data_IF_622345753078
#
_entry.id   IF_622345753078
#
_cell.length_a   1.000
_cell.length_b   1.000
_cell.length_c   1.000
_cell.angle_alpha   90.00
_cell.angle_beta   90.00
_cell.angle_gamma   90.00
#
_symmetry.space_group_name_H-M   'P 1'
#
loop_
_entity.id
_entity.type
_entity.pdbx_description
1 polymer ?
#
# COMPACT_ATOMS: atom_id res chain seq x y z
N UNK A 1 -0.52 22.57 9.41
CA UNK A 1 0.11 22.02 11.01
C UNK A 1 0.63 20.88 10.49
N UNK A 2 1.27 20.20 11.49
CA UNK A 2 2.31 19.08 11.38
C UNK A 2 1.74 17.95 12.63
N UNK A 3 1.72 17.14 12.52
CA UNK A 3 1.53 15.74 13.31
C UNK A 3 2.65 14.71 13.39
N UNK A 4 3.29 14.05 14.79
CA UNK A 4 4.23 13.52 14.72
C UNK A 4 3.83 12.33 14.28
N UNK A 5 5.10 11.51 13.58
CA UNK A 5 5.08 10.18 12.60
C UNK A 5 4.56 9.30 13.76
N UNK A 6 4.71 9.37 14.65
CA UNK A 6 4.72 8.48 16.34
C UNK A 6 3.11 8.52 16.45
N UNK A 7 2.89 9.98 16.59
CA UNK A 7 0.76 9.86 16.90
C UNK A 7 0.29 9.34 15.73
N UNK A 8 0.60 9.16 14.51
CA UNK A 8 -0.29 8.96 13.37
C UNK A 8 -0.18 7.26 13.93
N UNK A 9 1.27 7.02 14.21
CA UNK A 9 0.79 5.07 13.72
C UNK A 9 0.36 5.22 15.40
N UNK A 10 -0.04 5.71 16.24
CA UNK A 10 -0.62 5.76 17.46
C UNK A 10 -2.14 5.39 17.38
N UNK A 11 -2.45 6.40 16.44
CA UNK A 11 -4.11 6.44 15.90
C UNK A 11 -4.58 5.87 15.04
N UNK A 12 -3.88 5.75 13.78
CA UNK A 12 -4.24 5.23 12.88
C UNK A 12 -4.93 3.50 13.48
N UNK A 13 -3.88 2.94 13.81
CA UNK A 13 -4.69 1.14 14.17
C UNK A 13 -6.04 1.83 14.71
N UNK A 14 -6.58 2.20 15.50
CA UNK A 14 -8.16 2.61 16.09
C UNK A 14 -8.95 3.32 14.98
N UNK A 15 -8.44 4.06 14.13
CA UNK A 15 -9.33 5.27 13.20
C UNK A 15 -9.67 3.93 12.28
N UNK A 16 -8.25 3.39 11.58
CA UNK A 16 -8.76 2.10 10.68
C UNK A 16 -10.31 0.72 11.00
N UNK A 17 -10.10 0.96 12.83
CA UNK A 17 -10.51 -0.28 13.32
C UNK A 17 -11.90 0.01 13.18
N UNK A 18 -12.37 1.48 13.07
CA UNK A 18 -13.47 2.01 13.24
C UNK A 18 -14.03 2.16 11.93
N UNK A 19 -13.12 1.67 10.72
CA UNK A 19 -13.63 1.83 9.21
C UNK A 19 -14.35 0.32 8.99
N UNK A 20 -13.64 -0.99 10.02
CA UNK A 20 -14.22 -1.80 9.83
C UNK A 20 -13.12 -2.94 9.79
N UNK A 21 -11.97 -2.54 9.57
CA UNK A 21 -10.22 -3.72 9.97
C UNK A 21 -10.77 -4.53 10.96
N UNK A 22 -10.15 -5.95 10.73
CA UNK A 22 -9.62 -6.58 11.85
C UNK A 22 -8.35 -5.96 12.22
N UNK A 23 -8.24 -6.18 13.75
CA UNK A 23 -7.51 -5.21 14.54
C UNK A 23 -5.55 -5.93 14.00
N UNK A 24 -5.41 -6.97 13.38
CA UNK A 24 -3.68 -7.24 12.49
C UNK A 24 -3.70 -6.76 11.60
N UNK A 25 -4.87 -6.47 10.60
CA UNK A 25 -4.69 -5.57 9.29
C UNK A 25 -4.82 -3.97 10.17
N UNK A 26 -5.46 -3.68 10.90
CA UNK A 26 -5.74 -2.08 10.86
C UNK A 26 -4.12 -1.76 11.93
N UNK A 27 -3.63 -3.05 12.52
CA UNK A 27 -2.34 -2.03 13.13
C UNK A 27 -1.41 -2.45 11.90
N UNK A 28 -0.94 -3.13 10.96
CA UNK A 28 -0.23 -3.33 9.97
C UNK A 28 -0.49 -2.05 8.84
N UNK A 29 -1.45 -1.70 8.50
CA UNK A 29 -2.07 -1.04 7.93
C UNK A 29 -1.85 0.65 7.79
N UNK A 30 -1.76 1.04 9.90
CA UNK A 30 -1.12 1.94 9.89
C UNK A 30 0.05 2.45 9.49
N UNK A 31 1.02 1.56 9.48
CA UNK A 31 2.18 1.52 9.47
C UNK A 31 2.36 2.12 7.46
N UNK A 32 1.87 1.34 7.11
CA UNK A 32 1.36 1.50 5.40
C UNK A 32 1.00 3.11 5.18
N UNK A 33 -0.27 3.51 5.75
CA UNK A 33 -0.71 4.67 5.62
C UNK A 33 0.33 5.76 6.68
N UNK A 34 0.88 5.51 7.39
CA UNK A 34 2.08 6.25 7.75
C UNK A 34 3.16 6.37 6.80
N UNK A 35 3.54 5.51 6.14
CA UNK A 35 4.67 5.24 5.43
C UNK A 35 4.10 6.31 4.02
N UNK A 36 2.92 5.86 3.70
CA UNK A 36 2.35 6.92 2.60
C UNK A 36 2.29 8.02 2.67
N UNK A 37 1.99 8.88 3.91
CA UNK A 37 1.31 10.09 4.24
C UNK A 37 2.94 10.59 4.69
N UNK A 38 3.95 10.23 4.81
CA UNK A 38 5.76 10.44 4.81
C UNK A 38 6.11 10.92 3.01
N UNK A 39 5.77 10.46 2.16
CA UNK A 39 5.74 10.53 0.70
C UNK A 39 4.50 11.28 0.41
N UNK A 40 3.32 11.25 0.49
CA UNK A 40 2.44 12.10 0.22
C UNK A 40 0.96 12.00 1.02
N UNK A 41 1.30 13.27 1.88
CA UNK A 41 0.16 13.56 3.12
C UNK A 41 -1.36 13.49 2.33
N UNK A 42 -1.81 13.89 1.25
CA UNK A 42 -2.83 13.97 0.51
C UNK A 42 -3.80 12.50 1.13
N UNK A 43 -2.75 11.04 1.08
CA UNK A 43 -3.33 9.97 1.63
C UNK A 43 -3.79 9.80 2.65
N UNK A 44 -3.80 11.17 3.87
CA UNK A 44 -4.32 11.03 4.96
C UNK A 44 -6.16 11.44 4.87
N UNK A 45 -6.34 12.23 3.79
CA UNK A 45 -7.59 13.15 3.28
C UNK A 45 -8.38 11.77 2.96
N UNK A 46 -7.65 10.95 1.93
CA UNK A 46 -8.31 9.75 1.45
C UNK A 46 -9.15 8.68 2.43
N UNK A 47 -7.81 8.62 3.92
CA UNK A 47 -8.56 7.82 4.25
C UNK A 47 -9.31 8.66 5.41
N UNK A 48 -9.44 9.46 5.23
CA UNK A 48 -10.32 10.79 6.13
C UNK A 48 -11.94 10.65 5.42
N UNK A 49 -12.20 10.52 4.11
CA UNK A 49 -13.32 10.23 3.49
C UNK A 49 -13.72 8.89 3.50
N UNK A 50 -12.68 8.01 3.41
CA UNK A 50 -13.19 6.48 3.45
C UNK A 50 -14.70 6.05 4.30
N UNK A 51 -15.36 5.24 3.43
CA UNK A 51 -16.69 4.87 4.21
C UNK A 51 -16.37 3.40 4.50
N UNK A 52 -17.36 2.41 5.55
CA UNK A 52 -17.03 1.51 5.88
C UNK A 52 -16.63 0.28 4.95
N UNK A 53 -15.76 -0.57 5.68
CA UNK A 53 -15.04 -1.70 4.72
C UNK A 53 -16.34 -2.66 4.82
N UNK A 54 -16.34 -3.57 3.48
CA UNK A 54 -16.56 -4.59 2.83
C UNK A 54 -16.33 -5.57 4.36
N UNK A 55 -17.50 -6.30 4.58
CA UNK A 55 -17.27 -7.49 5.21
C UNK A 55 -16.25 -8.95 4.47
N UNK A 56 -16.23 -8.85 3.42
CA UNK A 56 -15.88 -9.85 2.37
C UNK A 56 -14.78 -9.46 2.46
N UNK A 57 -14.02 -10.83 2.01
CA UNK A 57 -12.73 -11.05 1.61
C UNK A 57 -12.37 -10.49 -0.18
N UNK A 58 -11.24 -10.27 -0.29
CA UNK A 58 -10.79 -10.31 -1.82
C UNK A 58 -10.64 -11.92 -2.59
N UNK A 59 -10.85 -11.94 -3.70
CA UNK A 59 -9.75 -13.46 -4.42
C UNK A 59 -9.23 -13.19 -5.10
N UNK A 60 -8.49 -14.66 -5.06
CA UNK A 60 -7.35 -14.68 -6.02
C UNK A 60 -7.72 -15.35 -7.20
N UNK A 61 -6.89 -15.53 -8.07
CA UNK A 61 -6.75 -16.65 -9.47
C UNK A 61 -5.58 -16.41 -10.09
N UNK A 62 -4.81 -17.45 -10.65
CA UNK A 62 -3.84 -17.33 -11.09
C UNK A 62 -4.30 -17.83 -12.75
N UNK A 63 -4.00 -17.24 -13.90
CA UNK A 63 -4.24 -17.38 -15.05
C UNK A 63 -3.19 -17.10 -16.10
N UNK A 64 -2.54 -17.71 -17.12
CA UNK A 64 -1.82 -17.89 -18.41
C UNK A 64 -0.16 -16.93 -17.21
N UNK A 65 0.00 -17.63 -16.31
CA UNK A 65 1.69 -16.98 -15.74
C UNK A 65 0.96 -15.47 -14.97
N UNK A 66 -0.24 -14.39 -15.25
CA UNK A 66 -0.86 -13.47 -14.20
C UNK A 66 -1.41 -14.01 -12.99
N UNK A 67 -0.73 -13.00 -11.73
CA UNK A 67 -1.70 -13.48 -10.62
C UNK A 67 -2.86 -12.45 -10.87
N UNK A 68 -4.30 -12.47 -10.45
CA UNK A 68 -5.26 -11.89 -10.80
C UNK A 68 -5.98 -11.36 -8.86
N UNK A 69 -5.93 -10.36 -8.90
CA UNK A 69 -6.98 -10.16 -7.37
C UNK A 69 -7.92 -9.54 -7.53
N UNK A 70 -9.39 -9.76 -7.58
CA UNK A 70 -10.15 -9.30 -7.58
C UNK A 70 -10.45 -8.26 -6.36
N UNK A 71 -10.29 -7.16 -6.07
CA UNK A 71 -10.71 -6.66 -4.69
C UNK A 71 -11.89 -6.69 -4.24
N UNK A 72 -13.09 -6.51 -5.01
CA UNK A 72 -14.54 -6.33 -4.55
C UNK A 72 -14.78 -5.32 -3.96
N UNK A 73 -13.93 -4.02 -4.47
CA UNK A 73 -13.67 -2.96 -3.25
C UNK A 73 -12.95 -2.56 -1.96
N UNK A 74 -12.53 -4.12 -1.68
CA UNK A 74 -11.34 -4.15 -0.55
C UNK A 74 -10.55 -2.80 -0.72
N UNK A 75 -9.79 -2.39 0.09
CA UNK A 75 -8.81 -1.43 0.10
C UNK A 75 -7.34 -1.93 -0.67
N UNK A 76 -6.95 -0.67 -0.90
CA UNK A 76 -5.43 -1.50 -1.21
C UNK A 76 -4.47 -1.67 -0.14
N UNK A 77 -4.77 -0.92 1.41
CA UNK A 77 -4.50 -1.68 2.87
C UNK A 77 -4.40 -3.01 3.15
N UNK A 78 -5.10 -3.73 2.22
CA UNK A 78 -5.29 -4.92 2.36
C UNK A 78 -4.61 -5.82 0.89
N UNK A 79 -5.27 -5.27 -0.11
CA UNK A 79 -4.67 -5.92 -1.35
C UNK A 79 -3.29 -5.65 -1.86
N UNK A 80 -2.94 -4.60 -1.42
CA UNK A 80 -1.53 -4.15 -1.99
C UNK A 80 -0.52 -4.93 -1.12
N UNK A 81 -0.12 -5.45 0.27
CA UNK A 81 0.87 -6.36 1.19
C UNK A 81 0.65 -7.28 0.42
N UNK A 82 -0.80 -8.06 0.27
CA UNK A 82 -0.94 -9.19 -0.21
C UNK A 82 -0.73 -9.62 -1.35
N UNK A 83 -0.63 -8.96 -2.05
CA UNK A 83 -0.52 -8.81 -3.49
C UNK A 83 1.32 -9.23 -3.68
N UNK A 84 1.94 -8.14 -3.09
CA UNK A 84 3.30 -7.81 -2.82
C UNK A 84 3.76 -9.22 -2.13
N UNK A 85 3.23 -10.15 -1.03
CA UNK A 85 3.50 -10.88 -0.57
C UNK A 85 3.48 -12.75 -1.48
N UNK A 86 2.54 -12.00 -2.03
CA UNK A 86 2.21 -13.30 -3.37
C UNK A 86 3.14 -13.30 -4.42
N UNK A 87 3.48 -12.48 -4.71
CA UNK A 87 4.86 -12.15 -5.65
C UNK A 87 5.48 -12.29 -5.30
N UNK A 88 6.39 -12.23 -4.27
CA UNK A 88 7.98 -12.09 -3.51
C UNK A 88 8.17 -13.75 -3.18
N UNK A 89 6.94 -14.79 -3.32
CA UNK A 89 6.78 -16.03 -2.78
C UNK A 89 7.52 -16.64 -4.26
N UNK A 90 7.75 -16.28 -5.16
CA UNK A 90 7.52 -16.62 -6.77
C UNK A 90 8.40 -15.85 -7.19
N UNK A 91 9.07 -14.44 -7.02
CA UNK A 91 10.48 -13.70 -7.46
C UNK A 91 11.23 -14.49 -7.55
N UNK A 92 11.91 -14.95 -8.85
CA UNK A 92 12.77 -15.55 -9.29
C UNK A 92 13.73 -15.05 -9.92
N UNK A 93 15.21 -15.51 -10.56
CA UNK A 93 15.82 -14.43 -10.95
C UNK A 93 15.74 -13.91 -12.65
N UNK A 94 15.01 -14.14 -13.15
CA UNK A 94 14.09 -14.30 -14.98
C UNK A 94 13.68 -13.40 -14.88
N UNK A 95 12.27 -13.39 -14.23
CA UNK A 95 10.89 -12.54 -14.57
C UNK A 95 10.32 -12.13 -13.74
N UNK A 96 9.01 -11.02 -14.41
CA UNK A 96 8.96 -10.08 -13.70
C UNK A 96 7.23 -11.06 -13.09
N UNK A 97 7.14 -11.28 -11.84
CA UNK A 97 6.47 -11.71 -10.97
C UNK A 97 5.06 -10.74 -11.29
N UNK A 98 4.05 -10.63 -11.64
CA UNK A 98 2.92 -9.89 -12.21
C UNK A 98 1.33 -9.98 -11.15
N UNK A 99 0.66 -9.26 -10.03
CA UNK A 99 -0.63 -9.32 -9.76
C UNK A 99 -1.15 -8.13 -10.53
N UNK A 100 -2.13 -8.17 -11.47
CA UNK A 100 -3.53 -7.32 -11.34
C UNK A 100 -4.67 -7.48 -10.34
N UNK A 101 -4.49 -5.89 -9.80
CA UNK A 101 -5.22 -5.70 -8.88
C UNK A 101 -6.92 -4.96 -9.45
N UNK A 102 -7.84 -5.82 -9.40
CA UNK A 102 -9.01 -4.74 -9.83
C UNK A 102 -10.30 -4.14 -8.51
N UNK A 103 -10.52 -3.08 -8.97
CA UNK A 103 -11.73 -3.01 -8.12
C UNK A 103 -11.47 -2.43 -6.60
N UNK A 104 -9.93 -2.45 -6.34
CA UNK A 104 -9.36 -1.72 -5.17
C UNK A 104 -9.44 -0.19 -4.69
N UNK A 105 -9.65 -0.12 -3.56
CA UNK A 105 -9.70 1.31 -3.27
C UNK A 105 -8.38 2.20 -2.33
N UNK A 106 -8.50 3.27 -2.54
CA UNK A 106 -7.24 4.21 -1.91
C UNK A 106 -5.58 3.95 -2.72
N UNK A 107 -6.09 3.59 -4.18
CA UNK A 107 -4.63 3.50 -4.87
C UNK A 107 -3.36 4.26 -5.07
N UNK A 108 -3.70 5.26 -4.08
CA UNK A 108 -2.60 6.21 -3.64
C UNK A 108 -1.52 5.52 -2.79
N UNK A 109 -2.12 4.43 -1.93
CA UNK A 109 -1.45 3.48 -1.63
C UNK A 109 -0.02 2.71 -2.14
N UNK A 110 -0.08 2.80 -3.40
CA UNK A 110 1.18 1.92 -4.08
C UNK A 110 2.08 2.48 -4.12
N UNK A 111 2.71 3.41 -3.82
CA UNK A 111 3.83 4.05 -3.46
C UNK A 111 4.50 3.31 -1.63
N UNK A 112 3.80 3.34 -0.79
CA UNK A 112 3.85 2.73 0.31
C UNK A 112 3.88 1.01 0.20
N UNK A 113 3.40 0.21 -0.63
CA UNK A 113 3.06 -1.08 -0.76
C UNK A 113 4.65 -0.98 -1.59
N UNK A 114 5.10 -0.63 -2.43
CA UNK A 114 6.41 -0.62 -3.46
C UNK A 114 7.37 -0.35 -2.13
N UNK A 115 7.39 0.83 -1.60
CA UNK A 115 8.46 0.59 -0.67
C UNK A 115 8.72 -0.45 0.61
N UNK A 116 7.34 -1.10 0.29
CA UNK A 116 7.41 -2.43 1.68
C UNK A 116 8.08 -3.69 0.70
N UNK A 117 7.87 -3.46 -0.25
CA UNK A 117 8.29 -4.43 -1.22
C UNK A 117 10.01 -4.57 -1.36
N UNK A 118 10.78 -3.38 -1.52
CA UNK A 118 11.89 -2.71 -0.93
C UNK A 118 12.93 -3.24 -0.19
N UNK A 119 11.84 -3.48 1.10
CA UNK A 119 12.27 -4.52 2.40
C UNK A 119 12.77 -5.62 2.37
N UNK A 120 12.02 -6.47 0.86
CA UNK A 120 12.56 -7.81 0.51
C UNK A 120 13.16 -7.93 -0.56
N UNK A 121 13.72 -6.71 -1.30
CA UNK A 121 15.39 -6.45 -1.46
C UNK A 121 14.64 -6.69 -2.98
N UNK A 122 13.19 -6.33 -3.24
CA UNK A 122 12.56 -6.84 -5.14
C UNK A 122 12.86 -5.06 -5.47
N UNK A 123 13.03 -5.36 -6.66
CA UNK A 123 12.95 -4.22 -7.90
C UNK A 123 11.22 -4.11 -8.02
N UNK A 124 10.34 -3.47 -8.13
CA UNK A 124 9.35 -3.28 -8.36
C UNK A 124 8.16 -2.14 -8.51
N UNK A 125 7.62 -2.86 -9.61
CA UNK A 125 7.12 -1.11 -10.87
C UNK A 125 5.43 -1.61 -10.17
N UNK A 126 4.79 -0.23 -9.47
CA UNK A 126 3.58 -0.17 -9.51
C UNK A 126 2.66 1.05 -10.55
N UNK A 127 1.62 0.24 -11.47
CA UNK A 127 0.57 0.62 -12.34
C UNK A 127 -0.39 1.34 -11.63
N UNK A 128 -1.14 2.61 -12.04
CA UNK A 128 -2.65 3.13 -11.65
C UNK A 128 -3.03 3.08 -13.01
N UNK A 129 -3.91 2.52 -13.62
CA UNK A 129 -4.50 2.93 -15.22
C UNK A 129 -5.59 3.99 -15.04
N UNK A 130 -5.16 4.29 -16.28
CA UNK A 130 -6.23 5.74 -16.14
C UNK A 130 -7.00 5.91 -17.60
N UNK A 131 -7.94 6.17 -18.03
CA UNK A 131 -8.22 6.82 -19.49
C UNK A 131 -7.04 7.18 -19.94
N UNK A 132 -7.21 6.18 -20.95
CA UNK A 132 -6.03 6.04 -22.46
C UNK A 132 -4.48 6.41 -21.81
N UNK A 133 -4.59 6.14 -20.77
CA UNK A 133 -3.16 6.11 -20.13
C UNK A 133 -2.66 5.43 -18.63
N UNK A 134 -1.36 5.75 -18.44
CA UNK A 134 -1.05 4.76 -16.90
C UNK A 134 -0.31 5.88 -16.14
N UNK A 135 -0.20 6.10 -15.13
CA UNK A 135 0.94 6.70 -14.03
C UNK A 135 1.85 5.43 -13.67
N UNK A 136 2.82 5.20 -13.08
CA UNK A 136 3.71 4.24 -13.22
C UNK A 136 4.72 4.94 -12.09
N UNK A 137 5.17 3.76 -11.03
CA UNK A 137 6.37 3.74 -9.95
C UNK A 137 7.40 3.11 -10.03
N UNK A 138 8.52 3.05 -9.75
CA UNK A 138 9.39 2.31 -9.78
C UNK A 138 10.48 2.36 -9.08
N UNK A 139 10.17 1.12 -7.71
CA UNK A 139 10.94 0.82 -6.57
C UNK A 139 12.81 0.30 -7.21
N UNK A 140 13.63 1.22 -7.06
CA UNK A 140 14.49 0.40 -6.77
C UNK A 140 15.30 -0.24 -5.49
N UNK A 141 15.49 -1.03 -5.29
CA UNK A 141 15.58 -1.68 -3.71
C UNK A 141 17.74 -1.35 -3.55
N UNK A 142 18.73 -0.45 -4.16
CA UNK A 142 19.38 -0.13 -4.46
C UNK A 142 20.17 0.44 -2.56
N UNK A 143 20.96 0.61 -2.20
CA UNK A 143 21.77 1.25 -1.07
C UNK A 143 21.09 1.61 -0.08
N UNK A 144 20.34 2.83 -1.13
CA UNK A 144 19.67 3.94 -0.06
C UNK A 144 17.98 3.67 -0.41
N UNK A 145 17.64 3.16 -1.40
CA UNK A 145 16.07 2.77 -1.73
C UNK A 145 15.58 4.15 -2.61
N UNK A 146 15.18 4.04 -4.18
CA UNK A 146 14.75 4.87 -5.13
C UNK A 146 13.58 4.78 -5.21
N UNK A 147 12.56 5.79 -5.40
CA UNK A 147 11.16 5.74 -6.05
C UNK A 147 11.06 6.66 -7.15
N UNK A 148 11.68 5.83 -8.46
CA UNK A 148 10.96 7.14 -9.83
C UNK A 148 9.29 6.86 -10.01
N UNK A 149 8.65 7.93 -10.54
CA UNK A 149 7.55 7.82 -10.99
C UNK A 149 7.54 8.72 -12.49
N UNK A 150 6.61 8.46 -12.92
CA UNK A 150 6.35 8.89 -14.38
C UNK A 150 4.88 8.67 -14.75
N UNK A 151 4.68 9.04 -16.04
CA UNK A 151 3.51 8.51 -16.73
C UNK A 151 3.21 8.01 -18.38
N UNK A 152 2.66 7.25 -18.20
CA UNK A 152 3.01 6.73 -19.94
C UNK A 152 3.75 5.78 -20.26
N UNK A 153 2.93 4.92 -21.02
CA UNK A 153 4.36 3.81 -21.77
C UNK A 153 6.03 4.27 -22.03
N UNK A 154 5.60 5.39 -22.84
CA UNK A 154 7.05 5.90 -23.63
C UNK A 154 8.10 6.54 -22.06
N UNK A 155 7.72 6.88 -21.19
CA UNK A 155 8.51 7.16 -20.28
C UNK A 155 8.92 6.17 -19.41
N UNK A 156 7.96 5.24 -19.34
CA UNK A 156 8.71 4.02 -18.96
C UNK A 156 9.52 3.25 -19.36
N UNK A 157 9.75 3.06 -20.66
CA UNK A 157 10.19 3.04 -22.24
C UNK A 157 11.63 3.23 -21.81
N UNK A 158 11.72 4.50 -21.92
CA UNK A 158 13.11 5.76 -21.45
C UNK A 158 13.97 5.35 -20.73
N UNK A 159 13.09 5.02 -19.50
CA UNK A 159 13.39 4.52 -18.02
C UNK A 159 14.28 3.16 -18.26
N UNK A 160 13.69 2.45 -18.78
CA UNK A 160 13.59 0.84 -18.94
C UNK A 160 14.86 0.47 -19.98
N UNK A 161 15.30 1.70 -20.77
CA UNK A 161 16.31 1.44 -22.03
C UNK A 161 15.68 0.89 -22.62
N UNK A 162 14.15 0.90 -23.37
CA UNK A 162 13.45 0.08 -24.28
C UNK A 162 13.32 -1.40 -24.31
N UNK A 163 13.63 -1.70 -22.72
CA UNK A 163 13.50 -3.56 -22.49
C UNK A 163 11.85 -3.42 -22.91
N UNK A 164 11.64 -4.11 -24.29
CA UNK A 164 10.41 -4.19 -24.39
C UNK A 164 9.12 -5.35 -24.07
N UNK A 165 9.90 -6.44 -23.45
CA UNK A 165 9.04 -7.57 -22.94
C UNK A 165 8.47 -7.17 -21.25
N UNK A 166 8.72 -5.87 -20.48
CA UNK A 166 8.43 -5.48 -19.97
C UNK A 166 6.94 -5.02 -19.78
N UNK A 167 6.74 -3.90 -21.37
CA UNK A 167 6.10 -3.09 -21.59
C UNK A 167 4.71 -4.36 -22.41
N UNK A 168 5.42 -4.80 -22.89
CA UNK A 168 4.46 -5.84 -23.07
C UNK A 168 3.23 -6.71 -22.69
N UNK A 169 4.22 -6.89 -21.26
CA UNK A 169 3.75 -7.65 -20.06
C UNK A 169 2.28 -7.15 -19.46
N UNK A 170 3.12 -5.37 -19.67
CA UNK A 170 2.05 -4.37 -19.23
C UNK A 170 0.75 -4.63 -20.04
N UNK A 171 0.71 -4.25 -21.32
CA UNK A 171 -0.29 -4.31 -22.57
C UNK A 171 -0.92 -5.88 -22.24
N UNK A 172 -0.18 -6.66 -22.16
CA UNK A 172 -0.77 -8.16 -21.76
C UNK A 172 -1.51 -7.88 -20.93
N UNK A 173 -1.40 -7.64 -20.01
CA UNK A 173 -2.62 -7.46 -18.44
C UNK A 173 -3.28 -6.83 -18.36
N UNK A 174 -3.63 -5.83 -19.93
CA UNK A 174 -5.30 -5.47 -19.72
C UNK A 174 -5.79 -4.51 -18.98
N UNK A 175 -5.04 -3.74 -19.20
CA UNK A 175 -5.59 -2.92 -17.40
C UNK A 175 -6.37 -1.89 -18.27
N UNK A 176 -7.75 -2.28 -16.95
CA UNK A 176 -8.39 -0.98 -17.49
C UNK A 176 -8.63 0.06 -16.38
N UNK A 177 -9.19 1.33 -16.93
CA UNK A 177 -9.28 2.36 -15.66
C UNK A 177 -9.54 2.15 -14.48
N UNK A 178 -9.25 2.75 -13.56
CA UNK A 178 -9.24 2.31 -11.76
C UNK A 178 -8.39 1.13 -11.50
N UNK A 179 -7.99 0.46 -12.30
CA UNK A 179 -7.11 -1.18 -11.81
C UNK A 179 -5.66 -0.79 -11.78
N UNK A 180 -5.29 -1.26 -10.93
CA UNK A 180 -3.63 -1.19 -10.43
C UNK A 180 -2.59 -2.58 -10.90
N UNK A 181 -1.92 -2.40 -11.49
CA UNK A 181 -0.66 -3.45 -11.55
C UNK A 181 0.62 -3.40 -10.93
N UNK A 182 1.13 -4.63 -10.01
CA UNK A 182 2.24 -4.81 -9.49
C UNK A 182 3.07 -5.59 -10.23
N UNK A 183 3.86 -5.72 -10.21
CA UNK A 183 5.24 -6.63 -10.58
C UNK A 183 6.42 -6.10 -9.96
N UNK A 184 7.16 -7.68 -9.72
CA UNK A 184 8.01 -7.38 -9.06
C UNK A 184 9.05 -8.32 -9.40
N UNK A 185 10.46 -8.13 -9.24
CA UNK A 185 11.44 -9.10 -9.74
C UNK A 185 12.22 -9.01 -8.60
N UNK A 186 13.34 -10.42 -8.19
CA UNK A 186 14.61 -10.24 -7.61
C UNK A 186 15.62 -9.71 -8.29
N UNK A 187 15.45 -9.41 -9.84
CA UNK A 187 16.27 -8.96 -10.99
C UNK A 187 16.42 -7.20 -10.59
N UNK A 188 17.07 -6.81 -10.59
CA UNK A 188 17.48 -5.11 -10.85
C UNK A 188 17.40 -4.67 -12.36
N UNK A 189 16.37 -4.04 -12.62
CA UNK A 189 16.69 -3.58 -13.85
C UNK A 189 17.69 -2.78 -14.23
N UNK A 190 18.04 -2.63 -15.49
CA UNK A 190 19.45 -1.72 -15.54
C UNK A 190 18.95 -0.19 -16.00
N UNK A 191 18.96 0.58 -15.43
CA UNK A 191 17.73 2.13 -15.31
C UNK A 191 18.67 2.65 -16.04
N UNK A 192 18.41 3.64 -17.22
CA UNK A 192 18.97 4.85 -17.87
C UNK A 192 18.79 5.95 -17.31
N UNK A 193 19.54 6.84 -17.25
CA UNK A 193 19.97 8.56 -16.92
C UNK A 193 18.35 9.13 -17.33
N UNK A 194 17.34 9.40 -17.14
CA UNK A 194 16.31 9.78 -17.10
C UNK A 194 15.46 10.98 -16.31
N UNK A 195 15.19 11.86 -16.93
CA UNK A 195 14.79 12.97 -15.91
C UNK A 195 13.48 12.70 -14.77
N UNK A 196 13.52 12.05 -14.84
CA UNK A 196 12.35 11.15 -13.91
C UNK A 196 12.18 11.90 -12.73
N UNK A 197 11.38 11.88 -12.03
CA UNK A 197 11.35 12.53 -10.67
C UNK A 197 11.67 11.30 -9.56
N UNK A 198 12.91 11.14 -9.27
CA UNK A 198 13.31 10.12 -7.74
C UNK A 198 13.34 10.54 -6.70
N UNK A 199 12.42 9.94 -5.91
CA UNK A 199 12.18 10.79 -4.43
C UNK A 199 13.21 9.46 -3.65
N UNK A 200 13.80 9.58 -2.62
CA UNK A 200 14.29 8.52 -1.37
C UNK A 200 13.11 8.64 -0.05
N UNK A 201 12.63 7.22 -0.36
CA UNK A 201 11.49 7.03 0.90
C UNK A 201 11.74 6.82 2.31
N UNK A 202 13.49 5.96 2.33
CA UNK A 202 13.79 6.47 3.74
C UNK A 202 14.35 7.84 3.99
N UNK A 203 14.70 8.81 3.22
CA UNK A 203 15.19 10.61 3.43
C UNK A 203 13.76 10.95 3.69
N UNK A 204 12.68 10.96 3.20
CA UNK A 204 11.02 11.40 3.76
C UNK A 204 10.46 10.80 4.58
N UNK A 205 10.89 9.71 4.90
CA UNK A 205 10.24 8.65 6.59
C UNK A 205 11.25 9.44 7.13
N UNK A 206 12.54 9.55 7.75
CA UNK A 206 13.13 9.57 8.67
C UNK A 206 13.38 11.72 8.72
N UNK A 207 12.66 12.14 7.71
CA UNK A 207 12.04 13.62 7.91
C UNK A 207 10.67 13.98 8.73
N UNK A 208 9.95 13.14 8.51
CA UNK A 208 8.89 12.74 8.95
C UNK A 208 8.47 12.61 10.53
N UNK A 209 9.95 11.36 10.73
CA UNK A 209 10.02 11.45 12.16
C UNK A 209 10.62 12.37 13.21
N UNK A 210 11.29 13.83 12.19
CA UNK A 210 11.94 14.76 12.87
C UNK A 210 11.31 15.97 12.65
N UNK A 211 10.26 16.44 11.57
CA UNK A 211 9.65 17.17 11.43
C UNK A 211 8.03 16.90 12.11
N UNK A 212 7.55 15.86 12.13
CA UNK A 212 6.10 15.37 11.72
C UNK A 212 6.08 15.15 10.40
N UNK A 213 4.70 14.99 9.71
CA UNK A 213 4.06 14.99 8.57
C UNK A 213 3.04 16.20 8.38
N UNK A 214 3.04 17.01 7.57
CA UNK A 214 2.12 17.99 7.32
C UNK A 214 0.86 17.95 6.95
N UNK A 215 -0.41 18.80 7.65
CA UNK A 215 -1.62 17.83 7.44
C UNK A 215 -2.43 18.97 7.83
N UNK A 216 -3.82 19.05 7.33
CA UNK A 216 -5.09 20.34 7.72
C UNK A 216 -5.45 19.84 9.07
N UNK A 217 -5.75 20.66 9.78
CA UNK A 217 -6.50 20.38 11.30
C UNK A 217 -7.85 19.75 10.95
N UNK A 218 -8.39 19.60 10.14
CA UNK A 218 -9.87 18.96 9.87
C UNK A 218 -9.89 17.62 10.00
N UNK A 219 -7.93 17.50 9.59
CA UNK A 219 -8.16 15.98 9.05
C UNK A 219 -7.36 15.35 10.29
N UNK A 220 -6.98 15.91 10.83
CA UNK A 220 -6.24 14.82 12.32
C UNK A 220 -7.67 15.26 13.52
N UNK A 221 -8.44 16.05 12.83
CA UNK A 221 -9.81 16.25 14.09
C UNK A 221 -10.52 15.00 13.72
N UNK A 222 -11.10 14.53 12.08
CA UNK A 222 -11.39 13.79 11.88
C UNK A 222 -10.88 11.75 12.12
N UNK A 223 -9.58 11.88 12.09
CA UNK A 223 -8.82 10.94 12.57
C UNK A 223 -8.86 10.24 14.18
N UNK A 224 -8.91 11.61 15.06
CA UNK A 224 -9.38 11.35 15.93
C UNK A 224 -10.70 10.98 16.42
N UNK A 225 -11.99 11.64 16.07
CA UNK A 225 -13.03 11.31 15.60
C UNK A 225 -13.07 10.07 15.30
N UNK A 226 -12.67 9.24 14.15
CA UNK A 226 -12.81 7.74 14.07
C UNK A 226 -12.09 6.62 15.26
N UNK A 227 -10.70 7.07 15.94
CA UNK A 227 -10.22 6.81 16.96
C UNK A 227 -11.39 6.48 18.40
N UNK A 228 -11.68 7.77 18.48
CA UNK A 228 -13.09 7.61 20.04
C UNK A 228 -14.30 6.61 19.91
N UNK A 229 -14.72 6.49 17.96
CA UNK A 229 -15.79 5.32 17.26
C UNK A 229 -15.19 4.09 18.40
N UNK A 230 -13.86 3.77 18.33
CA UNK A 230 -13.19 2.32 19.01
C UNK A 230 -13.35 2.32 20.39
N UNK A 231 -12.81 3.58 20.86
CA UNK A 231 -12.25 3.59 22.34
C UNK A 231 -13.64 4.30 23.12
N UNK A 232 -15.02 4.36 22.82
CA UNK A 232 -16.12 3.79 23.28
C UNK A 232 -16.73 2.82 24.27
N UNK A 233 -16.70 2.74 25.95
CA UNK A 233 -16.52 1.63 26.19
C UNK A 233 -17.88 0.86 25.74
N UNK A 234 -18.06 -0.16 25.01
CA UNK A 234 -18.57 -1.38 24.92
C UNK A 234 -18.82 -2.35 25.68
N UNK A 235 -19.18 -1.64 26.97
CA UNK A 235 -19.80 -2.89 27.78
C UNK A 235 -19.66 -4.45 27.08
N UNK A 236 -18.78 -5.29 28.10
CA UNK A 236 -19.00 -6.36 28.10
C UNK A 236 -18.58 -7.40 26.71
N UNK A 237 -19.11 -6.69 25.66
CA UNK A 237 -18.62 -7.32 24.06
C UNK A 237 -17.19 -7.58 24.43
N UNK A 238 -16.69 -6.39 24.72
CA UNK A 238 -15.07 -6.23 23.88
C UNK A 238 -14.50 -7.31 24.61
N UNK A 239 -14.87 -7.91 26.07
CA UNK A 239 -14.01 -8.97 26.44
C UNK A 239 -14.30 -10.32 26.00
N UNK A 240 -15.33 -10.86 25.18
CA UNK A 240 -15.60 -11.40 24.44
C UNK A 240 -14.95 -11.76 23.20
N UNK A 241 -14.22 -10.50 22.75
CA UNK A 241 -13.86 -10.63 21.55
C UNK A 241 -12.34 -10.27 21.59
N UNK A 242 -11.66 -9.74 22.46
CA UNK A 242 -10.25 -10.25 22.49
C UNK A 242 -9.42 -11.62 22.77
N UNK A 243 -10.32 -12.98 23.05
CA UNK A 243 -10.49 -14.27 23.18
C UNK A 243 -9.85 -14.54 24.99
N UNK A 244 -10.03 -13.25 25.71
CA UNK A 244 -9.80 -13.38 27.07
C UNK A 244 -11.10 -14.54 27.74
N UNK A 245 -11.02 -15.68 27.72
CA UNK A 245 -11.16 -16.80 28.66
C UNK A 245 -10.83 -16.79 30.01
N UNK A 246 -11.44 -15.66 30.87
CA UNK A 246 -10.42 -16.38 32.18
C UNK A 246 -10.81 -17.76 32.04
N UNK A 247 -9.68 -18.38 33.00
CA UNK A 247 -9.74 -20.05 33.22
C UNK A 247 -10.71 -19.72 34.59
N UNK A 248 -11.18 -20.67 35.14
CA UNK A 248 -11.81 -20.79 36.01
C UNK A 248 -10.42 -21.30 36.83
N UNK A 249 -11.13 -20.18 38.22
CA UNK A 249 -10.28 -20.68 39.27
C UNK A 249 -10.44 -22.04 40.01
N UNK A 250 -9.21 -22.55 40.80
CA UNK A 250 -8.96 -24.13 40.94
C UNK A 250 -9.80 -24.03 42.31
N UNK A 251 -10.55 -25.14 41.93
CA UNK A 251 -11.71 -25.38 43.43
C UNK A 251 -10.72 -25.69 44.46
N UNK A 252 -11.01 -25.24 45.62
CA UNK A 252 -9.91 -25.30 46.62
C UNK A 252 -10.76 -26.63 47.31
#
# INVERSE_FOLDING_TARGET
>A
MFVAYSELTRVLPWSLRALGYAFGTADRGAHLVATGAALDPAILDEIRQAGPRPSHGFRYRKSNGLTMLDAAGVSFLETGPAAIDALAAHAGGAKWEMCRILAATELSLVPATLVGAMDYNLSSIGIIARDGTFDWLLADPDARGVLYSGRGRDALAALLGEDTAVLESIDAAGLTPGCALLMVSARRPELKASGHVAVRPREKIAMAHQKGIPLSRETLDALYALEMLTWAPTSERSRSQAGFTVAPAPNS
#
